data_IF_874991014007
#
_entry.id   IF_874991014007
#
_cell.length_a   1.000
_cell.length_b   1.000
_cell.length_c   1.000
_cell.angle_alpha   90.00
_cell.angle_beta   90.00
_cell.angle_gamma   90.00
#
_symmetry.space_group_name_H-M   'P 1'
#
loop_
_entity.id
_entity.type
_entity.pdbx_description
1 polymer ?
#
# COMPACT_ATOMS: atom_id res chain seq x y z
N UNK A 1 -28.10 -17.26 -29.13
CA UNK A 1 -27.74 -16.75 -28.04
C UNK A 1 -27.87 -17.97 -26.50
N UNK A 2 -26.46 -17.46 -26.00
CA UNK A 2 -26.99 -17.53 -24.55
C UNK A 2 -24.82 -16.38 -24.21
N UNK A 3 -25.87 -15.49 -23.24
CA UNK A 3 -24.93 -14.75 -22.67
C UNK A 3 -23.74 -15.27 -21.97
N UNK A 4 -22.67 -14.90 -22.19
CA UNK A 4 -20.99 -15.40 -21.30
C UNK A 4 -20.57 -14.11 -20.94
N UNK A 5 -21.13 -13.33 -19.79
CA UNK A 5 -20.15 -12.68 -19.67
C UNK A 5 -18.84 -13.11 -18.58
N UNK A 6 -17.89 -13.05 -19.05
CA UNK A 6 -16.53 -13.85 -18.20
C UNK A 6 -16.29 -12.07 -17.84
N UNK A 7 -16.69 -11.74 -16.61
CA UNK A 7 -16.05 -10.97 -15.73
C UNK A 7 -14.69 -11.05 -15.56
N UNK A 8 -13.76 -9.69 -15.49
CA UNK A 8 -13.11 -9.12 -15.23
C UNK A 8 -11.75 -10.02 -14.86
N UNK A 9 -11.00 -10.82 -15.63
CA UNK A 9 -10.00 -11.67 -15.27
C UNK A 9 -8.85 -10.86 -14.37
N UNK A 10 -9.14 -11.09 -13.14
CA UNK A 10 -8.47 -10.50 -12.32
C UNK A 10 -7.32 -10.50 -12.12
N UNK A 11 -6.38 -9.91 -13.06
CA UNK A 11 -4.84 -9.40 -13.55
C UNK A 11 -4.72 -8.20 -12.59
N UNK A 12 -5.07 -8.38 -11.01
CA UNK A 12 -4.82 -7.27 -10.41
C UNK A 12 -4.42 -8.08 -8.88
N UNK A 13 -3.27 -7.64 -8.22
CA UNK A 13 -3.40 -6.77 -6.83
C UNK A 13 -1.83 -7.10 -6.00
N UNK A 14 -0.87 -7.13 -7.09
CA UNK A 14 0.46 -7.16 -6.02
C UNK A 14 0.59 -4.96 -5.36
N UNK A 15 -0.17 -4.08 -5.84
CA UNK A 15 -0.55 -2.93 -5.36
C UNK A 15 -1.84 -3.01 -4.71
N UNK A 16 -2.74 -3.88 -4.03
CA UNK A 16 -3.80 -3.51 -3.25
C UNK A 16 -3.52 -4.08 -1.60
N UNK A 17 -4.27 -2.89 -1.31
CA UNK A 17 -4.24 -3.16 0.03
C UNK A 17 -4.80 -4.48 1.20
N UNK A 18 -3.72 -5.45 1.30
CA UNK A 18 -4.46 -6.59 2.13
C UNK A 18 -5.13 -6.39 3.59
N UNK A 19 -5.22 -5.30 3.76
CA UNK A 19 -6.10 -4.86 5.09
C UNK A 19 -7.56 -3.96 4.60
N UNK A 20 -8.01 -3.42 3.30
CA UNK A 20 -9.25 -3.22 3.11
C UNK A 20 -9.22 -3.09 1.68
N UNK A 21 -8.49 -4.52 0.89
CA UNK A 21 -8.38 -4.61 -0.71
C UNK A 21 -8.91 -3.65 -1.07
N UNK A 22 -9.42 -2.28 -0.75
CA UNK A 22 -10.39 -1.43 -1.70
C UNK A 22 -9.08 -0.18 -2.06
N UNK A 23 -8.16 0.14 -1.48
CA UNK A 23 -7.12 1.01 -1.35
C UNK A 23 -6.38 0.30 -2.34
N UNK A 24 -5.15 0.88 -2.66
CA UNK A 24 -4.26 0.85 -3.31
C UNK A 24 -2.68 1.44 -2.33
N UNK A 25 -2.15 0.39 -2.27
CA UNK A 25 -0.58 0.51 -2.03
C UNK A 25 0.53 1.44 -2.99
N UNK A 26 0.50 2.28 -1.92
CA UNK A 26 1.38 3.82 -2.83
C UNK A 26 2.58 4.04 -1.78
N UNK A 27 3.82 3.84 -3.00
CA UNK A 27 5.07 4.34 -2.47
C UNK A 27 5.03 5.80 -1.84
N UNK A 28 6.32 6.32 -1.44
CA UNK A 28 6.42 7.50 -0.47
C UNK A 28 6.39 9.08 -1.40
N UNK A 29 6.84 8.44 -2.77
CA UNK A 29 6.75 9.70 -3.96
C UNK A 29 5.46 9.87 -4.40
N UNK A 30 4.38 8.65 -4.45
CA UNK A 30 3.32 8.80 -4.99
C UNK A 30 2.35 9.06 -3.89
N UNK A 31 2.69 9.43 -2.80
CA UNK A 31 1.55 10.24 -1.60
C UNK A 31 1.80 11.90 -1.73
N UNK A 32 0.38 12.43 -1.59
CA UNK A 32 1.10 14.42 -1.83
C UNK A 32 1.67 14.08 -0.01
N UNK A 33 1.63 15.70 -0.47
CA UNK A 33 1.95 16.44 0.75
C UNK A 33 1.41 15.94 2.64
N UNK A 34 0.20 15.98 2.50
CA UNK A 34 -0.93 15.62 3.33
C UNK A 34 -0.81 14.20 3.69
N UNK A 35 -0.65 13.22 3.02
CA UNK A 35 -0.58 11.77 3.40
C UNK A 35 0.95 11.94 3.94
N UNK A 36 1.88 12.07 3.29
CA UNK A 36 3.25 11.87 3.76
C UNK A 36 3.23 12.45 5.26
N UNK A 37 2.45 13.65 5.39
CA UNK A 37 2.24 14.10 6.72
C UNK A 37 1.41 13.22 7.75
N UNK A 38 0.75 12.26 7.40
CA UNK A 38 0.31 11.72 8.30
C UNK A 38 0.80 10.08 8.10
N UNK A 39 1.70 10.05 7.16
CA UNK A 39 2.71 8.75 7.58
C UNK A 39 3.62 9.08 8.40
N UNK A 40 4.47 10.26 8.19
CA UNK A 40 5.35 11.09 9.51
C UNK A 40 4.55 10.67 10.64
N UNK A 41 3.65 10.98 10.94
CA UNK A 41 3.03 10.60 12.79
C UNK A 41 2.41 9.23 12.84
N UNK A 42 2.37 8.26 12.25
CA UNK A 42 2.61 7.50 12.47
C UNK A 42 3.86 6.38 13.05
N UNK A 43 3.43 5.93 14.33
CA UNK A 43 4.31 5.63 15.21
C UNK A 43 5.17 4.44 14.77
N UNK A 44 5.06 3.56 13.74
CA UNK A 44 5.44 2.76 13.11
C UNK A 44 6.58 3.58 11.82
N UNK A 45 5.94 4.44 11.39
CA UNK A 45 6.77 5.16 10.78
C UNK A 45 7.66 6.30 11.47
N UNK A 46 7.95 6.39 12.51
CA UNK A 46 8.41 7.07 13.22
C UNK A 46 9.58 6.77 13.89
N UNK A 47 10.05 5.19 13.33
CA UNK A 47 10.81 4.23 13.57
C UNK A 47 11.84 4.09 13.00
N UNK A 48 11.57 4.18 11.42
CA UNK A 48 12.65 4.92 10.89
C UNK A 48 12.86 5.92 10.09
N UNK A 49 14.11 6.34 9.49
CA UNK A 49 13.88 7.68 8.56
C UNK A 49 13.30 7.59 7.55
N UNK A 50 13.25 8.56 7.14
CA UNK A 50 12.50 8.96 5.64
C UNK A 50 12.72 8.31 4.54
N UNK A 51 14.56 8.41 4.10
CA UNK A 51 14.74 7.79 2.92
C UNK A 51 14.32 6.44 2.83
N UNK A 52 14.72 5.60 3.95
CA UNK A 52 14.56 4.37 4.36
C UNK A 52 12.59 4.12 3.85
N UNK A 53 12.26 4.57 5.13
CA UNK A 53 10.91 3.85 4.51
C UNK A 53 10.22 4.44 2.98
N UNK A 54 10.90 5.64 2.55
CA UNK A 54 10.26 6.01 0.70
C UNK A 54 10.93 4.82 0.13
N UNK A 55 11.99 3.80 0.43
CA UNK A 55 12.32 2.72 -0.67
C UNK A 55 11.91 1.60 -0.63
N UNK A 56 11.22 1.10 0.79
CA UNK A 56 11.32 -0.20 1.25
C UNK A 56 9.67 0.06 2.22
N UNK A 57 9.03 0.79 2.04
CA UNK A 57 7.48 0.55 2.81
C UNK A 57 6.51 1.25 1.65
N UNK A 58 5.32 0.45 1.70
CA UNK A 58 4.09 1.47 1.17
C UNK A 58 3.07 1.40 1.72
N UNK A 59 2.37 2.88 1.88
CA UNK A 59 1.30 2.82 2.28
C UNK A 59 -0.43 2.71 1.41
N UNK A 60 -0.72 2.27 2.24
CA UNK A 60 -2.34 2.61 1.80
C UNK A 60 -2.74 3.89 2.43
N UNK A 61 -3.06 4.94 1.34
CA UNK A 61 -4.16 6.11 1.47
C UNK A 61 -5.51 6.07 2.09
N UNK A 62 -6.13 4.80 2.33
CA UNK A 62 -7.22 4.74 2.78
C UNK A 62 -7.51 3.94 4.31
N UNK A 63 -6.57 3.52 4.45
CA UNK A 63 -6.91 2.40 5.40
C UNK A 63 -5.21 2.79 6.32
N UNK A 64 -4.56 3.78 6.20
CA UNK A 64 -3.24 4.01 6.30
C UNK A 64 -2.07 2.69 6.84
N UNK A 65 -2.43 1.44 6.07
CA UNK A 65 -1.80 0.43 6.72
C UNK A 65 -0.34 0.28 5.67
N UNK A 66 0.59 0.86 6.38
CA UNK A 66 2.53 -0.26 5.86
C UNK A 66 2.38 -1.27 5.20
N UNK A 67 3.17 -1.42 4.55
CA UNK A 67 3.88 -2.54 4.33
C UNK A 67 5.58 -2.51 3.89
N UNK A 68 6.14 -3.14 4.73
CA UNK A 68 7.10 -3.33 4.47
C UNK A 68 7.53 -4.42 3.99
N UNK A 69 8.72 -3.93 2.97
CA UNK A 69 9.11 -5.33 1.81
C UNK A 69 9.62 -6.47 3.08
N UNK A 70 10.35 -6.05 4.33
CA UNK A 70 10.65 -7.11 4.66
C UNK A 70 9.70 -8.27 5.30
N UNK A 71 8.39 -7.50 5.51
CA UNK A 71 7.59 -8.68 6.34
C UNK A 71 7.27 -9.73 5.03
N UNK A 72 7.85 -10.17 4.03
CA UNK A 72 7.81 -10.95 3.08
C UNK A 72 8.65 -12.07 3.07
N UNK A 73 9.57 -11.91 4.12
CA UNK A 73 10.70 -12.90 4.41
C UNK A 73 10.31 -13.81 5.60
N UNK A 74 9.03 -13.43 6.72
CA UNK A 74 9.24 -14.28 7.69
C UNK A 74 7.26 -15.24 7.55
N UNK A 75 7.33 -15.98 6.75
CA UNK A 75 6.25 -16.80 6.45
C UNK A 75 6.28 -18.14 6.15
#
# INVERSE_FOLDING_TARGET
MPTFMQFDTTNKHKDQCPRCNAGKLRDWNALNEEEREVVRRLPTSAEFPVEERANQHRWCAQCWYEETAGALLDA
#
